data_IF_515537628021
#
_entry.id   IF_515537628021
#
_cell.length_a   1.000
_cell.length_b   1.000
_cell.length_c   1.000
_cell.angle_alpha   90.00
_cell.angle_beta   90.00
_cell.angle_gamma   90.00
#
_symmetry.space_group_name_H-M   'P 1'
#
loop_
_entity.id
_entity.type
_entity.pdbx_description
1 polymer ?
#
# COMPACT_ATOMS: atom_id res chain seq x y z
N UNK A 1 -32.40 -38.52 -0.18
CA UNK A 1 -31.36 -38.08 0.54
C UNK A 1 -30.08 -38.02 0.02
N UNK A 2 -28.90 -38.14 -0.13
CA UNK A 2 -28.07 -36.95 0.29
C UNK A 2 -27.46 -36.03 -0.95
N UNK A 3 -27.58 -34.84 -0.61
CA UNK A 3 -26.25 -34.18 -1.36
C UNK A 3 -24.65 -34.03 -0.93
N UNK A 4 -24.40 -34.40 -1.16
CA UNK A 4 -22.63 -34.12 -1.73
C UNK A 4 -22.52 -32.50 -2.23
N UNK A 5 -22.32 -31.79 -1.18
CA UNK A 5 -21.70 -30.76 -0.81
C UNK A 5 -20.54 -30.31 -0.48
N UNK A 6 -19.33 -30.55 -1.31
CA UNK A 6 -18.14 -29.85 -0.75
C UNK A 6 -17.64 -29.05 -1.53
N UNK A 7 -18.29 -27.77 -0.55
CA UNK A 7 -16.81 -26.72 -0.62
C UNK A 7 -15.95 -26.68 0.43
N UNK A 8 -14.71 -26.83 0.15
CA UNK A 8 -13.53 -26.04 0.81
C UNK A 8 -12.33 -25.55 -0.14
N UNK A 9 -13.24 -24.22 -0.90
CA UNK A 9 -11.58 -23.75 -0.45
C UNK A 9 -10.46 -23.49 -0.84
N UNK A 10 -10.35 -22.95 -2.19
CA UNK A 10 -9.44 -21.57 -2.25
C UNK A 10 -8.14 -21.80 -1.49
N UNK A 11 -7.02 -21.83 -2.26
CA UNK A 11 -6.37 -20.80 -2.49
C UNK A 11 -5.20 -21.95 -3.28
N UNK A 12 -5.87 -21.67 -4.42
CA UNK A 12 -4.76 -21.52 -5.85
C UNK A 12 -3.81 -20.87 -5.95
N UNK A 13 -2.89 -20.75 -5.43
CA UNK A 13 -1.77 -19.63 -5.26
C UNK A 13 -1.62 -18.83 -6.72
N UNK A 14 -2.01 -17.94 -7.15
CA UNK A 14 -1.22 -16.96 -8.13
C UNK A 14 0.06 -16.51 -7.75
N UNK A 15 0.91 -17.53 -7.90
CA UNK A 15 2.48 -17.30 -8.49
C UNK A 15 2.34 -16.89 -9.99
N UNK A 16 2.03 -15.70 -10.67
CA UNK A 16 1.94 -15.42 -11.47
C UNK A 16 2.06 -14.33 -11.79
N UNK A 17 2.02 -13.00 -10.72
CA UNK A 17 2.61 -11.67 -11.40
C UNK A 17 4.16 -11.24 -11.27
N UNK A 18 5.10 -12.12 -11.18
CA UNK A 18 6.30 -11.53 -11.61
C UNK A 18 6.41 -10.27 -12.28
N UNK A 19 7.08 -9.43 -11.82
CA UNK A 19 8.54 -8.61 -11.69
C UNK A 19 8.07 -7.21 -12.76
N UNK A 20 7.26 -7.29 -13.64
CA UNK A 20 7.33 -6.40 -14.99
C UNK A 20 6.95 -5.04 -14.67
N UNK A 21 5.31 -5.03 -13.95
CA UNK A 21 4.26 -3.82 -13.95
C UNK A 21 4.53 -3.89 -12.50
N UNK A 22 4.82 -2.38 -11.90
CA UNK A 22 4.79 -2.04 -10.67
C UNK A 22 3.44 -2.63 -10.13
N UNK A 23 2.80 -3.02 -9.32
CA UNK A 23 1.68 -3.70 -9.26
C UNK A 23 0.97 -2.32 -8.58
N UNK A 24 -0.39 -2.57 -9.31
CA UNK A 24 -1.44 -1.12 -8.44
C UNK A 24 -1.78 -1.49 -7.06
N UNK A 25 -1.65 -2.38 -6.95
CA UNK A 25 -1.83 -2.63 -5.05
C UNK A 25 -0.05 -1.91 -4.52
N UNK A 26 0.94 -2.15 -4.83
CA UNK A 26 2.38 -1.10 -4.76
C UNK A 26 2.50 0.19 -4.58
N UNK A 27 2.05 0.43 -5.47
CA UNK A 27 1.71 2.24 -5.76
C UNK A 27 0.96 2.83 -4.49
N UNK A 28 -0.40 2.07 -4.08
CA UNK A 28 -1.29 2.11 -3.25
C UNK A 28 -0.67 2.27 -1.86
N UNK A 29 -0.16 1.05 -1.71
CA UNK A 29 0.42 0.82 -0.77
C UNK A 29 1.30 1.59 0.05
N UNK A 30 2.34 2.07 -1.29
CA UNK A 30 3.34 3.11 -0.99
C UNK A 30 2.96 4.32 -0.96
N UNK A 31 1.44 4.71 -1.65
CA UNK A 31 0.78 5.97 -1.78
C UNK A 31 0.11 5.99 -0.32
N UNK A 32 -0.18 5.14 0.37
CA UNK A 32 -0.63 5.12 1.92
C UNK A 32 0.22 5.75 2.69
N UNK A 33 1.47 5.22 2.71
CA UNK A 33 2.98 4.99 3.64
C UNK A 33 2.96 6.58 3.50
N UNK A 34 3.35 6.57 2.21
CA UNK A 34 3.70 8.49 1.39
C UNK A 34 2.95 9.50 2.74
N UNK A 35 1.42 9.19 2.61
CA UNK A 35 0.34 10.22 2.71
C UNK A 35 0.24 9.66 4.83
N UNK A 36 0.20 8.98 4.57
CA UNK A 36 0.72 8.54 6.46
C UNK A 36 1.70 9.52 7.19
N UNK A 37 2.73 9.25 6.91
CA UNK A 37 4.08 9.94 7.05
C UNK A 37 4.10 11.53 7.36
N UNK A 38 3.36 12.00 6.00
CA UNK A 38 3.54 13.14 5.85
C UNK A 38 2.17 13.73 7.29
N UNK A 39 1.34 13.56 7.20
CA UNK A 39 0.38 13.93 8.06
C UNK A 39 0.32 13.50 9.54
N UNK A 40 1.04 12.16 9.91
CA UNK A 40 2.06 12.02 11.31
C UNK A 40 3.53 13.38 11.26
N UNK A 41 4.18 13.60 10.71
CA UNK A 41 4.77 14.56 10.65
C UNK A 41 4.91 15.76 10.78
N UNK A 42 3.09 16.34 10.25
CA UNK A 42 2.79 17.28 10.18
C UNK A 42 1.87 17.93 11.78
N UNK A 43 1.63 19.05 11.87
CA UNK A 43 0.96 19.55 13.24
C UNK A 43 -0.72 20.03 12.63
N UNK A 44 -0.99 18.30 12.50
CA UNK A 44 -2.59 17.88 12.28
C UNK A 44 -3.16 17.68 13.31
N UNK A 45 -4.18 18.07 13.54
CA UNK A 45 -5.18 17.64 14.63
C UNK A 45 -4.11 17.96 16.10
N UNK A 46 -4.18 18.94 16.72
CA UNK A 46 -3.14 19.70 17.24
C UNK A 46 -3.94 19.30 18.93
N UNK A 47 -5.32 19.03 18.84
CA UNK A 47 -6.17 19.25 20.09
C UNK A 47 -6.97 18.10 20.35
N UNK A 48 -6.48 16.77 19.35
CA UNK A 48 -6.64 15.04 19.41
C UNK A 48 -6.38 14.62 20.23
N UNK A 49 -6.79 13.36 21.25
CA UNK A 49 -5.93 12.58 21.60
C UNK A 49 -5.52 11.75 20.68
N UNK A 50 -4.06 11.11 20.99
CA UNK A 50 -3.65 9.92 20.03
C UNK A 50 -4.35 9.07 19.41
N UNK A 51 -5.19 8.35 20.51
CA UNK A 51 -6.48 7.56 19.82
C UNK A 51 -7.36 8.19 18.58
N UNK A 52 -7.98 9.24 18.82
CA UNK A 52 -8.98 10.05 18.04
C UNK A 52 -7.86 10.53 16.57
N UNK A 53 -6.49 11.19 16.88
CA UNK A 53 -5.61 11.42 15.46
C UNK A 53 -5.38 10.37 15.27
N UNK A 54 -5.26 8.64 15.35
CA UNK A 54 -4.78 7.89 14.50
C UNK A 54 -5.84 7.12 13.67
N UNK A 55 -7.02 7.23 14.42
CA UNK A 55 -8.49 6.87 13.30
C UNK A 55 -8.38 7.56 12.48
N UNK A 56 -8.47 9.63 13.10
CA UNK A 56 -8.45 10.59 12.08
C UNK A 56 -7.39 10.36 10.83
N UNK A 57 -6.55 10.10 10.92
CA UNK A 57 -4.99 9.98 10.18
C UNK A 57 -5.73 8.62 9.29
N UNK A 58 -6.18 7.83 9.69
CA UNK A 58 -6.07 6.80 9.07
C UNK A 58 -7.26 6.62 8.13
N UNK A 59 -8.85 7.46 8.21
CA UNK A 59 -9.46 7.80 7.44
C UNK A 59 -9.12 9.19 6.49
N UNK A 60 -8.15 10.01 6.73
CA UNK A 60 -7.54 10.61 5.86
C UNK A 60 -6.90 9.93 4.77
N UNK A 61 -5.82 9.07 5.19
CA UNK A 61 -5.04 8.37 4.22
C UNK A 61 -5.98 7.69 3.35
N UNK A 62 -6.91 6.90 3.85
CA UNK A 62 -8.16 5.60 3.02
C UNK A 62 -8.60 6.83 1.76
N UNK A 63 -8.89 8.35 2.31
CA UNK A 63 -9.67 8.87 1.43
C UNK A 63 -8.51 9.82 0.21
N UNK A 64 -7.21 10.15 0.83
CA UNK A 64 -6.59 11.23 0.29
C UNK A 64 -5.26 10.24 -0.72
N UNK A 65 -4.97 9.26 -0.69
CA UNK A 65 -3.56 8.30 -0.87
C UNK A 65 -4.07 8.75 -2.78
N UNK A 66 -4.75 8.80 -2.98
CA UNK A 66 -4.54 8.69 -4.66
C UNK A 66 -4.28 10.12 -5.39
N UNK A 67 -4.05 11.27 -4.29
CA UNK A 67 -3.35 12.28 -4.18
C UNK A 67 -1.75 12.40 -4.79
N UNK A 68 -1.29 11.12 -3.90
CA UNK A 68 -0.09 10.91 -3.99
C UNK A 68 0.22 9.78 -4.63
N UNK A 69 -0.58 9.18 -5.92
CA UNK A 69 0.03 8.02 -6.63
C UNK A 69 1.24 8.25 -7.66
N UNK A 70 1.44 9.50 -8.08
CA UNK A 70 2.26 10.03 -8.68
C UNK A 70 3.69 10.10 -8.07
N UNK A 71 3.64 10.10 -6.86
CA UNK A 71 4.89 10.53 -6.41
C UNK A 71 5.29 9.17 -5.89
N UNK A 72 4.24 7.92 -5.21
CA UNK A 72 4.62 6.62 -5.12
C UNK A 72 5.22 5.87 -6.18
N UNK A 73 4.50 5.94 -7.21
CA UNK A 73 4.95 5.26 -8.66
C UNK A 73 6.44 5.49 -8.94
N UNK A 74 6.76 7.03 -9.00
CA UNK A 74 8.44 7.63 -9.01
C UNK A 74 9.08 7.15 -7.80
N UNK A 75 8.90 6.74 -6.56
CA UNK A 75 9.50 6.20 -5.59
C UNK A 75 9.92 4.92 -5.80
N UNK A 76 9.08 3.92 -6.26
CA UNK A 76 8.73 2.80 -6.42
C UNK A 76 9.99 2.41 -7.43
N UNK A 77 9.80 3.35 -8.52
CA UNK A 77 10.58 3.49 -10.10
C UNK A 77 11.98 3.54 -9.71
N UNK A 78 12.43 4.45 -8.75
CA UNK A 78 13.59 5.00 -8.17
C UNK A 78 14.12 3.72 -7.40
N UNK A 79 13.44 3.02 -6.74
CA UNK A 79 14.36 1.99 -5.80
C UNK A 79 14.33 0.94 -6.65
N UNK A 80 13.92 0.61 -7.55
CA UNK A 80 13.96 -0.81 -8.90
C UNK A 80 15.24 -0.77 -9.18
N UNK A 81 15.52 1.22 -9.59
CA UNK A 81 16.58 1.46 -10.34
C UNK A 81 17.84 1.01 -9.70
N UNK A 82 17.64 1.16 -8.21
CA UNK A 82 18.76 0.97 -7.42
C UNK A 82 18.98 -0.45 -6.93
N UNK A 83 18.02 -0.91 -6.81
CA UNK A 83 18.34 -2.49 -7.34
C UNK A 83 18.85 -3.18 -7.64
N UNK A 84 18.78 -2.68 -9.36
CA UNK A 84 19.92 -3.43 -10.79
C UNK A 84 20.82 -2.93 -10.41
N UNK A 85 21.10 -1.93 -10.14
CA UNK A 85 22.68 -1.19 -9.65
C UNK A 85 23.33 -1.74 -8.58
N UNK A 86 22.76 -2.75 -7.59
CA UNK A 86 23.65 -3.55 -6.62
C UNK A 86 23.06 -4.98 -6.78
N UNK A 87 22.61 -5.59 -7.61
CA UNK A 87 22.73 -7.21 -8.37
C UNK A 87 23.58 -7.21 -9.26
N UNK A 88 24.38 -6.19 -9.78
CA UNK A 88 25.31 -6.19 -10.87
C UNK A 88 26.69 -7.06 -10.63
N UNK A 89 27.18 -7.25 -9.37
CA UNK A 89 28.72 -7.32 -8.57
C UNK A 89 28.92 -9.18 -9.09
#
# INVERSE_FOLDING_TARGET
>A
MRKSFQPDSSTEQRNGEDAATIGVSEIEVTARTILRDRIERSPWYPNLSEEDRSERIAHDVECYWPTVINEAARRLNRQRVQQTKRSGF
#
